data_IF_737263430601
#
_entry.id   IF_737263430601
#
_cell.length_a   1.000
_cell.length_b   1.000
_cell.length_c   1.000
_cell.angle_alpha   90.00
_cell.angle_beta   90.00
_cell.angle_gamma   90.00
#
_symmetry.space_group_name_H-M   'P 1'
#
loop_
_entity.id
_entity.type
_entity.pdbx_description
1 polymer ?
#
# COMPACT_ATOMS: atom_id res chain seq x y z
N UNK A 1 0.83 -11.42 -7.59
CA UNK A 1 1.71 -12.21 -7.11
C UNK A 1 3.41 -12.04 -7.30
N UNK A 2 4.29 -12.20 -6.28
CA UNK A 2 5.35 -12.37 -6.43
C UNK A 2 6.37 -13.01 -6.83
N UNK A 3 7.37 -12.95 -8.08
CA UNK A 3 7.95 -13.82 -8.65
C UNK A 3 8.63 -15.27 -7.72
N UNK A 4 9.36 -14.55 -6.34
CA UNK A 4 9.45 -15.34 -5.39
C UNK A 4 9.39 -14.65 -4.15
N UNK A 5 9.04 -15.47 -3.44
CA UNK A 5 8.72 -15.56 -1.74
C UNK A 5 9.92 -14.78 -0.90
N UNK A 6 9.44 -13.59 -0.11
CA UNK A 6 10.32 -12.82 0.60
C UNK A 6 10.04 -13.21 1.89
N UNK A 7 10.88 -12.63 2.90
CA UNK A 7 10.64 -12.29 4.00
C UNK A 7 9.95 -11.89 4.54
N UNK A 8 9.06 -11.78 5.54
CA UNK A 8 7.72 -10.74 6.33
C UNK A 8 8.84 -9.40 6.53
N UNK A 9 10.09 -9.51 7.09
CA UNK A 9 10.61 -7.91 7.28
C UNK A 9 11.16 -7.61 6.26
N UNK A 10 11.65 -8.44 5.40
CA UNK A 10 12.33 -7.41 4.31
C UNK A 10 11.48 -7.05 3.22
N UNK A 11 10.19 -7.96 3.49
CA UNK A 11 9.15 -7.34 2.17
C UNK A 11 8.62 -5.95 3.00
N UNK A 12 8.37 -5.68 4.25
CA UNK A 12 7.93 -4.43 5.11
C UNK A 12 8.78 -3.68 4.75
N UNK A 13 10.03 -3.55 4.56
CA UNK A 13 11.01 -2.44 4.23
C UNK A 13 11.14 -2.00 3.44
N UNK A 14 10.62 -3.38 2.49
CA UNK A 14 10.85 -2.82 0.99
C UNK A 14 9.57 -2.00 0.66
N UNK A 15 8.64 -2.25 1.07
CA UNK A 15 7.36 -1.22 0.93
C UNK A 15 7.86 -0.30 1.59
N UNK A 16 8.08 0.44 3.04
CA UNK A 16 8.29 0.83 3.48
C UNK A 16 9.59 2.16 2.61
N UNK A 17 9.99 1.89 2.16
CA UNK A 17 11.11 2.35 1.00
C UNK A 17 10.14 3.00 -0.27
N UNK A 18 9.64 1.96 -0.59
CA UNK A 18 8.33 2.27 -1.81
C UNK A 18 7.71 3.55 -1.37
N UNK A 19 6.87 3.44 -0.63
CA UNK A 19 6.16 4.20 0.31
C UNK A 19 6.42 5.59 0.63
N UNK A 20 7.83 5.72 0.90
CA UNK A 20 8.49 6.93 1.72
C UNK A 20 9.43 7.24 2.40
N UNK A 21 9.35 5.80 2.67
CA UNK A 21 9.80 5.81 4.12
C UNK A 21 9.73 5.83 5.23
N UNK A 22 7.98 5.96 5.81
CA UNK A 22 7.51 6.64 6.68
C UNK A 22 7.30 5.33 7.52
N UNK A 23 7.01 5.37 9.22
CA UNK A 23 6.71 4.19 9.86
C UNK A 23 5.34 3.43 9.30
N UNK A 24 5.29 1.91 9.18
CA UNK A 24 4.62 1.23 8.99
C UNK A 24 3.91 1.23 9.84
N UNK A 25 2.21 0.91 10.14
CA UNK A 25 1.56 0.59 11.00
C UNK A 25 0.83 -0.96 10.73
N UNK A 26 1.39 -2.03 11.49
CA UNK A 26 1.31 -3.20 10.77
C UNK A 26 1.03 -4.32 12.04
N UNK A 27 -0.14 -5.67 11.92
CA UNK A 27 0.50 -6.72 12.69
C UNK A 27 0.99 -7.39 13.24
N UNK A 28 1.26 -8.46 13.97
CA UNK A 28 2.40 -8.93 14.15
C UNK A 28 2.62 -10.29 13.15
N UNK A 29 3.93 -10.18 12.99
CA UNK A 29 4.70 -11.16 11.84
C UNK A 29 4.33 -12.52 12.22
N UNK A 30 3.97 -13.24 11.09
CA UNK A 30 3.84 -14.84 11.31
C UNK A 30 4.93 -15.67 11.30
N UNK A 31 6.30 -15.32 10.56
CA UNK A 31 7.45 -15.97 10.41
C UNK A 31 7.29 -16.82 9.08
N UNK A 32 6.35 -16.59 8.38
CA UNK A 32 5.82 -16.95 7.29
C UNK A 32 6.52 -16.36 6.29
N UNK A 33 6.93 -16.56 4.82
CA UNK A 33 6.87 -15.91 3.62
C UNK A 33 5.44 -15.09 2.85
N UNK A 34 6.17 -14.07 2.63
CA UNK A 34 5.16 -13.09 1.59
C UNK A 34 5.33 -13.63 -0.44
N UNK A 35 4.41 -14.03 -0.47
CA UNK A 35 4.39 -14.72 -1.76
C UNK A 35 2.94 -13.61 -2.93
N UNK A 36 2.07 -14.05 -2.41
CA UNK A 36 0.85 -13.06 -2.80
C UNK A 36 0.66 -11.95 -1.90
N UNK A 37 0.03 -10.71 -2.51
CA UNK A 37 0.31 -9.55 -2.16
C UNK A 37 -1.13 -8.50 -2.63
N UNK A 38 -2.31 -8.50 -1.80
CA UNK A 38 -3.14 -7.39 -2.11
C UNK A 38 -2.94 -6.29 -1.86
N UNK A 39 -3.53 -5.21 -2.53
CA UNK A 39 -3.15 -3.68 -2.48
C UNK A 39 -4.68 -2.86 -2.56
N UNK A 40 -4.71 -2.12 -2.01
CA UNK A 40 -5.78 -1.23 -1.95
C UNK A 40 -5.06 0.52 -1.59
N UNK A 41 -5.28 1.46 -2.53
CA UNK A 41 -4.68 2.76 -2.53
C UNK A 41 -5.95 3.30 -1.38
N UNK A 42 -5.57 4.29 -0.90
CA UNK A 42 -6.63 5.04 0.32
C UNK A 42 -7.02 3.86 1.29
N UNK A 43 -8.43 4.24 1.82
CA UNK A 43 -9.59 3.33 2.97
C UNK A 43 -9.42 2.23 2.24
N UNK A 44 -8.83 0.99 2.58
CA UNK A 44 -9.27 -0.11 2.18
C UNK A 44 -9.65 -1.34 2.83
N UNK A 45 -10.01 -0.79 4.38
CA UNK A 45 -10.33 -1.71 5.68
C UNK A 45 -11.60 -2.76 5.48
N UNK A 46 -12.42 -2.43 4.72
CA UNK A 46 -13.54 -2.96 3.77
C UNK A 46 -13.65 -4.30 3.04
N UNK A 47 -12.38 -4.32 2.70
CA UNK A 47 -11.58 -4.79 1.50
C UNK A 47 -11.08 -6.23 1.89
N UNK A 48 -10.51 -6.11 3.55
CA UNK A 48 -9.84 -7.73 3.89
C UNK A 48 -10.59 -8.67 4.38
N UNK A 49 -11.65 -9.07 4.19
CA UNK A 49 -11.76 -10.40 4.11
C UNK A 49 -11.97 -10.72 2.81
N UNK A 50 -11.93 -9.94 1.76
CA UNK A 50 -11.73 -10.42 0.21
C UNK A 50 -10.39 -11.01 0.45
N UNK A 51 -9.34 -9.96 0.89
CA UNK A 51 -7.97 -10.01 0.25
C UNK A 51 -7.79 -11.57 1.48
N UNK A 52 -8.20 -11.36 2.58
CA UNK A 52 -8.15 -12.90 2.96
C UNK A 52 -8.50 -14.24 2.82
N UNK A 53 -10.04 -14.57 1.79
CA UNK A 53 -10.51 -15.14 1.09
C UNK A 53 -9.84 -15.43 -0.67
N UNK A 54 -9.15 -14.34 -0.86
CA UNK A 54 -7.80 -14.33 -2.23
C UNK A 54 -6.67 -15.44 -1.51
N UNK A 55 -6.37 -15.28 -0.44
CA UNK A 55 -5.17 -16.35 0.21
C UNK A 55 -3.76 -15.08 -0.10
N UNK A 56 -4.40 -14.10 0.66
CA UNK A 56 -3.45 -12.74 0.61
C UNK A 56 -2.21 -13.30 1.86
N UNK A 57 -1.11 -13.28 1.45
CA UNK A 57 -0.47 -13.09 2.72
C UNK A 57 -0.20 -12.00 3.33
N UNK A 58 -0.28 -11.05 2.73
CA UNK A 58 -0.61 -9.78 3.18
C UNK A 58 -1.23 -8.53 2.35
N UNK A 59 -1.72 -7.59 2.97
CA UNK A 59 -2.61 -6.93 2.95
C UNK A 59 -2.41 -5.12 3.02
N UNK A 60 -1.75 -4.66 1.81
CA UNK A 60 -1.30 -3.36 1.81
C UNK A 60 -1.99 -1.96 1.72
N UNK A 61 -2.45 -1.26 2.45
CA UNK A 61 -3.62 -0.21 2.46
C UNK A 61 -3.76 1.16 3.05
N UNK A 62 -4.85 1.66 3.89
CA UNK A 62 -4.61 2.89 4.39
C UNK A 62 -5.99 2.96 5.46
N UNK A 63 -5.94 3.69 6.73
CA UNK A 63 -6.81 4.45 7.22
C UNK A 63 -7.24 3.20 8.28
N UNK A 64 -6.55 1.97 8.42
CA UNK A 64 -7.07 1.27 9.63
C UNK A 64 -7.26 1.22 10.72
N UNK A 65 -8.24 1.27 11.15
CA UNK A 65 -9.04 1.68 12.58
C UNK A 65 -8.22 0.92 13.72
N UNK A 66 -7.69 1.13 14.68
CA UNK A 66 -7.70 -0.12 16.09
C UNK A 66 -8.13 -1.55 15.78
N UNK A 67 -9.35 -1.43 15.91
CA UNK A 67 -10.48 -2.77 16.03
C UNK A 67 -9.76 -3.26 14.20
N UNK A 68 -9.97 -2.68 13.37
CA UNK A 68 -9.99 -3.49 11.52
C UNK A 68 -8.81 -4.46 11.73
N UNK A 69 -6.93 -4.14 12.70
CA UNK A 69 -6.47 -4.98 12.61
C UNK A 69 -6.49 -6.23 13.35
N UNK A 70 -7.59 -6.53 14.42
CA UNK A 70 -8.09 -7.74 15.12
C UNK A 70 -8.42 -8.49 13.61
N UNK A 71 -9.35 -8.00 12.65
CA UNK A 71 -9.65 -8.92 11.73
C UNK A 71 -8.61 -9.33 10.96
N UNK A 72 -7.58 -9.36 10.80
CA UNK A 72 -6.47 -10.51 10.50
C UNK A 72 -6.55 -11.93 11.17
N UNK A 73 -6.66 -11.90 12.09
CA UNK A 73 -6.77 -12.96 13.06
C UNK A 73 -5.78 -14.19 12.79
N UNK A 74 -4.44 -13.86 12.31
CA UNK A 74 -3.63 -14.45 12.30
C UNK A 74 -3.33 -14.81 10.77
N UNK A 75 -3.97 -14.54 10.03
CA UNK A 75 -4.54 -15.48 8.53
C UNK A 75 -3.54 -14.07 8.00
N UNK A 76 -3.61 -12.93 8.19
CA UNK A 76 -2.91 -12.28 6.75
C UNK A 76 -2.35 -11.28 7.85
N UNK A 77 -0.69 -10.54 7.08
CA UNK A 77 -0.99 -9.19 7.67
C UNK A 77 -1.19 -8.06 7.41
N UNK A 78 -1.40 -7.46 8.25
CA UNK A 78 -2.10 -6.00 7.38
C UNK A 78 -1.27 -5.16 7.60
N UNK A 79 -0.94 -3.81 6.80
CA UNK A 79 0.12 -3.46 6.61
C UNK A 79 -0.46 -1.81 6.35
N UNK A 80 -0.50 -1.22 7.35
CA UNK A 80 -1.00 0.67 6.65
C UNK A 80 0.30 1.08 6.20
N UNK A 81 0.11 2.01 5.56
CA UNK A 81 1.80 2.50 5.11
C UNK A 81 0.95 3.69 4.75
N UNK A 82 0.03 4.60 4.76
CA UNK A 82 -0.68 5.98 4.65
C UNK A 82 -1.76 5.98 3.79
N UNK A 83 -2.71 6.86 4.37
CA UNK A 83 -3.26 7.02 2.55
C UNK A 83 -2.77 7.97 1.75
N UNK A 84 -2.23 8.99 1.75
CA UNK A 84 -1.25 9.94 0.75
C UNK A 84 -0.73 9.17 0.43
N UNK A 85 0.13 8.33 1.28
CA UNK A 85 1.59 7.65 0.58
C UNK A 85 0.73 6.38 -0.58
N UNK A 86 -0.41 5.63 -0.51
CA UNK A 86 -0.77 4.31 -0.98
C UNK A 86 -1.01 5.44 -2.76
N UNK A 87 -1.76 6.82 -2.20
CA UNK A 87 -2.39 7.57 -3.74
C UNK A 87 -1.23 8.71 -4.35
N UNK A 88 -0.20 8.70 -3.71
CA UNK A 88 0.53 9.68 -4.06
C UNK A 88 0.92 9.54 -5.65
N UNK A 89 1.33 8.12 -5.90
CA UNK A 89 1.54 7.60 -7.31
C UNK A 89 0.39 8.65 -8.53
N UNK A 90 -0.72 8.25 -8.04
CA UNK A 90 -1.86 8.61 -9.11
C UNK A 90 -1.61 10.08 -10.22
N UNK A 91 -0.74 10.77 -10.12
CA UNK A 91 -0.47 12.01 -10.53
C UNK A 91 0.38 11.69 -11.59
N UNK A 92 1.35 10.38 -11.62
CA UNK A 92 2.38 10.21 -12.38
C UNK A 92 1.59 8.64 -13.52
N UNK A 93 0.23 8.18 -13.01
CA UNK A 93 -0.56 7.67 -14.07
C UNK A 93 -1.13 8.67 -15.21
N UNK A 94 -1.51 9.61 -14.35
CA UNK A 94 -2.56 10.20 -15.01
C UNK A 94 -1.43 11.28 -16.11
N UNK A 95 -0.49 11.44 -15.80
CA UNK A 95 0.62 11.96 -16.35
C UNK A 95 0.71 11.17 -17.93
N UNK A 96 1.66 10.08 -17.62
CA UNK A 96 1.90 9.12 -18.42
C UNK A 96 0.13 8.72 -19.36
N UNK A 97 -0.75 8.59 -18.74
CA UNK A 97 -2.10 8.47 -20.03
C UNK A 97 -2.50 9.69 -20.74
N UNK A 98 -2.03 10.48 -20.10
CA UNK A 98 -2.80 11.77 -20.98
C UNK A 98 -1.68 11.75 -22.24
N UNK A 99 -0.26 12.29 -21.58
CA UNK A 99 0.54 12.11 -22.30
C UNK A 99 0.34 11.07 -24.18
N UNK A 100 0.27 9.96 -23.23
CA UNK A 100 0.16 8.46 -24.50
C UNK A 100 -0.84 9.05 -25.34
N UNK A 101 -2.07 9.53 -24.87
CA UNK A 101 -3.33 9.73 -25.36
C UNK A 101 -3.76 11.30 -26.27
N UNK A 102 -2.93 12.01 -25.48
CA UNK A 102 -2.70 13.28 -26.12
C UNK A 102 -1.12 14.17 -26.28
N UNK A 103 -0.88 13.55 -27.01
CA UNK A 103 1.03 13.84 -27.10
C UNK A 103 1.10 15.13 -27.50
N UNK A 104 0.30 15.82 -27.93
CA UNK A 104 0.79 17.41 -28.69
C UNK A 104 -0.07 18.35 -27.33
N UNK A 105 -0.52 17.89 -26.50
CA UNK A 105 -0.69 19.00 -24.92
C UNK A 105 0.64 18.88 -23.70
N UNK A 106 1.01 20.04 -23.86
CA UNK A 106 1.49 20.24 -22.44
C UNK A 106 0.91 19.78 -21.10
N UNK A 107 1.64 18.56 -20.86
CA UNK A 107 1.25 18.15 -19.46
C UNK A 107 2.22 18.94 -18.31
N UNK A 108 1.45 18.93 -16.98
CA UNK A 108 2.84 19.63 -15.65
C UNK A 108 2.34 18.58 -14.76
N UNK A 109 3.12 17.90 -13.72
CA UNK A 109 2.62 17.43 -12.85
C UNK A 109 3.09 18.66 -11.76
N UNK A 110 2.18 18.88 -10.63
CA UNK A 110 2.02 19.46 -9.34
C UNK A 110 3.61 18.98 -8.92
N UNK A 111 3.65 20.03 -8.18
CA UNK A 111 5.02 19.93 -7.03
C UNK A 111 4.28 20.52 -5.58
N UNK A 112 2.92 20.54 -5.72
CA UNK A 112 2.85 20.88 -4.55
C UNK A 112 2.50 19.59 -3.83
N UNK A 113 3.10 19.41 -2.50
CA UNK A 113 2.88 18.33 -1.45
C UNK A 113 1.53 19.06 -1.06
N UNK A 114 0.50 18.12 -0.61
CA UNK A 114 -0.87 18.20 0.09
C UNK A 114 -1.05 17.21 1.07
N UNK A 115 0.25 16.73 1.64
CA UNK A 115 -0.34 15.75 2.32
C UNK A 115 -0.24 16.62 3.87
N UNK A 116 -1.25 16.56 4.44
CA UNK A 116 -1.17 17.02 6.11
C UNK A 116 -0.49 16.42 7.21
N UNK A 117 -0.35 15.47 7.01
CA UNK A 117 0.26 14.57 7.92
C UNK A 117 1.77 14.33 7.76
N UNK A 118 2.35 14.74 9.25
CA UNK A 118 4.04 14.75 9.21
C UNK A 118 3.82 13.74 10.26
N UNK A 119 5.10 12.90 10.16
CA UNK A 119 5.86 12.23 10.56
C UNK A 119 6.81 12.38 11.83
N UNK A 120 6.94 12.50 12.89
CA UNK A 120 8.14 12.61 14.29
C UNK A 120 8.84 11.38 14.43
#
# INVERSE_FOLDING_TARGET
>A
ELIEAENESDFLQRIRVLFGGNPIRHTALSGNKIKRVAVCGGSGSFLLQDAIKAGADIFISADFKYHDFFGAENKIIIADVGHFETEQFTKELFFDIIRKKLPTFAVHISKVNTNPIIYS
#
